data_IF_017366814687
#
_entry.id   IF_017366814687
#
_cell.length_a   1.000
_cell.length_b   1.000
_cell.length_c   1.000
_cell.angle_alpha   90.00
_cell.angle_beta   90.00
_cell.angle_gamma   90.00
#
_symmetry.space_group_name_H-M   'P 1'
#
loop_
_entity.id
_entity.type
_entity.pdbx_description
1 polymer ?
#
# COMPACT_ATOMS: atom_id res chain seq x y z
N UNK A 1 3.89 25.49 -30.23
CA UNK A 1 2.75 25.28 -30.45
C UNK A 1 1.87 23.99 -29.89
N UNK A 2 0.56 24.51 -29.28
CA UNK A 2 0.04 23.17 -28.68
C UNK A 2 -0.84 22.10 -29.67
N UNK A 3 0.01 20.71 -29.27
CA UNK A 3 -0.63 19.68 -30.24
C UNK A 3 -2.16 19.96 -30.76
N UNK A 4 -3.02 20.25 -29.40
CA UNK A 4 -4.16 20.05 -30.06
C UNK A 4 -4.62 21.03 -30.91
N UNK A 5 -4.01 22.50 -30.85
CA UNK A 5 -4.32 23.45 -32.34
C UNK A 5 -3.80 22.63 -33.77
N UNK A 6 -2.61 21.92 -33.20
CA UNK A 6 -2.18 21.71 -34.86
C UNK A 6 -3.33 20.47 -35.49
N UNK A 7 -3.54 19.52 -34.71
CA UNK A 7 -4.48 18.71 -35.32
C UNK A 7 -6.01 19.11 -35.40
N UNK A 8 -6.84 20.34 -34.63
CA UNK A 8 -7.93 20.50 -35.10
C UNK A 8 -7.22 21.87 -36.21
N UNK A 9 -6.39 22.17 -36.40
CA UNK A 9 -5.88 22.63 -37.58
C UNK A 9 -6.15 22.39 -38.57
N UNK A 10 -5.66 21.22 -38.53
CA UNK A 10 -5.72 19.96 -39.41
C UNK A 10 -6.47 19.51 -40.11
N UNK A 11 -7.75 19.09 -38.90
CA UNK A 11 -8.75 18.27 -39.31
C UNK A 11 -9.40 19.43 -39.93
N UNK A 12 -9.51 20.68 -40.09
CA UNK A 12 -10.64 21.58 -41.09
C UNK A 12 -9.95 21.73 -41.81
N UNK A 13 -8.68 22.03 -42.32
CA UNK A 13 -8.07 22.13 -43.46
C UNK A 13 -7.95 23.62 -43.44
N UNK A 14 -7.61 24.20 -42.88
CA UNK A 14 -7.18 26.02 -42.72
C UNK A 14 -6.12 26.09 -43.17
N UNK A 15 -6.34 26.72 -44.59
CA UNK A 15 -5.15 27.45 -45.00
C UNK A 15 -4.14 28.48 -44.90
N UNK A 16 -5.16 29.44 -43.70
CA UNK A 16 -4.38 30.12 -43.03
C UNK A 16 -3.25 29.52 -42.20
N UNK A 17 -2.57 30.06 -41.65
CA UNK A 17 -1.41 29.91 -40.69
C UNK A 17 -1.51 30.54 -39.59
N UNK A 18 -1.36 29.73 -38.22
CA UNK A 18 -1.74 30.20 -37.19
C UNK A 18 -0.86 31.32 -37.18
N UNK A 19 -0.42 32.14 -36.13
CA UNK A 19 -0.38 33.58 -35.69
C UNK A 19 1.24 33.63 -35.13
N UNK A 20 1.83 33.53 -35.71
CA UNK A 20 3.56 33.22 -35.52
C UNK A 20 4.02 34.80 -34.35
N UNK A 21 3.71 35.94 -35.28
CA UNK A 21 3.75 37.14 -34.32
C UNK A 21 2.41 37.91 -33.36
N UNK A 22 3.03 39.16 -32.57
CA UNK A 22 1.75 39.83 -32.31
C UNK A 22 0.83 40.64 -32.46
N UNK A 23 1.22 40.89 -34.05
CA UNK A 23 0.20 41.74 -34.66
C UNK A 23 -0.93 40.83 -34.98
N UNK A 24 -2.09 40.89 -33.84
CA UNK A 24 -3.28 39.47 -34.00
C UNK A 24 -4.64 40.77 -34.67
N UNK A 25 -4.10 42.18 -34.30
CA UNK A 25 -5.16 42.92 -35.31
C UNK A 25 -5.27 42.41 -36.63
N UNK A 26 -4.15 42.82 -37.15
CA UNK A 26 -4.21 42.62 -38.75
C UNK A 26 -4.35 41.16 -39.10
N UNK A 27 -3.95 39.96 -38.50
CA UNK A 27 -4.45 38.69 -38.86
C UNK A 27 -5.76 38.33 -38.52
N UNK A 28 -6.57 39.39 -37.55
CA UNK A 28 -8.16 38.79 -37.26
C UNK A 28 -8.78 38.90 -39.19
N UNK A 29 -8.36 40.64 -39.37
CA UNK A 29 -8.76 41.17 -40.55
C UNK A 29 -8.37 39.89 -42.03
N UNK A 30 -7.55 39.90 -41.48
CA UNK A 30 -6.95 38.73 -43.15
C UNK A 30 -7.84 37.47 -43.15
N UNK A 31 -7.96 36.84 -41.98
CA UNK A 31 -8.94 35.98 -41.67
C UNK A 31 -10.42 36.13 -41.65
N UNK A 32 -10.95 37.07 -41.93
CA UNK A 32 -12.63 37.70 -42.29
C UNK A 32 -12.56 37.77 -43.73
N UNK A 33 -11.48 38.30 -44.36
CA UNK A 33 -11.49 38.29 -45.76
C UNK A 33 -11.32 37.20 -46.36
N UNK A 34 -10.64 36.05 -45.96
CA UNK A 34 -10.23 34.84 -46.55
C UNK A 34 -11.04 33.72 -45.98
N UNK A 35 -11.93 33.58 -45.05
CA UNK A 35 -12.35 32.59 -44.91
C UNK A 35 -13.86 32.81 -44.91
N UNK A 36 -14.63 32.54 -46.56
CA UNK A 36 -15.91 32.71 -46.13
C UNK A 36 -16.88 32.48 -45.68
N UNK A 37 -16.91 30.78 -45.22
CA UNK A 37 -17.51 29.95 -44.35
C UNK A 37 -17.63 30.38 -43.00
N UNK A 38 -18.88 31.19 -42.16
CA UNK A 38 -18.95 31.64 -41.00
C UNK A 38 -18.76 30.48 -40.32
N UNK A 39 -19.08 29.51 -40.30
CA UNK A 39 -19.20 28.24 -39.59
C UNK A 39 -17.14 27.47 -39.47
N UNK A 40 -16.35 27.79 -40.68
CA UNK A 40 -15.06 27.25 -40.42
C UNK A 40 -14.14 28.86 -40.14
N UNK A 41 -15.26 29.90 -39.75
CA UNK A 41 -14.92 30.99 -39.47
C UNK A 41 -14.64 31.17 -38.05
N UNK A 42 -15.70 30.61 -37.45
CA UNK A 42 -16.28 30.55 -36.05
C UNK A 42 -15.43 29.41 -35.04
N UNK A 43 -14.96 28.42 -36.11
CA UNK A 43 -14.09 27.16 -35.22
C UNK A 43 -12.89 27.85 -35.24
N UNK A 44 -12.17 28.69 -36.56
CA UNK A 44 -11.23 29.61 -36.67
C UNK A 44 -10.52 30.31 -35.64
N UNK A 45 -11.53 30.97 -35.18
CA UNK A 45 -11.61 32.05 -34.08
C UNK A 45 -11.37 31.43 -32.69
N UNK A 46 -12.17 30.08 -32.79
CA UNK A 46 -11.43 29.62 -31.03
C UNK A 46 -10.58 29.04 -31.01
N UNK A 47 -9.57 28.42 -32.01
CA UNK A 47 -7.99 27.89 -31.98
C UNK A 47 -7.17 29.31 -32.25
N UNK A 48 -7.15 30.35 -32.58
CA UNK A 48 -6.54 31.33 -32.82
C UNK A 48 -6.59 31.82 -31.28
N UNK A 49 -7.87 31.63 -30.57
CA UNK A 49 -7.93 32.33 -29.06
C UNK A 49 -7.31 31.42 -28.03
N UNK A 50 -7.71 29.82 -28.61
CA UNK A 50 -6.76 29.02 -27.62
C UNK A 50 -5.39 29.42 -28.15
N UNK A 51 -4.82 29.26 -29.14
CA UNK A 51 -3.63 29.46 -29.35
C UNK A 51 -2.76 30.70 -28.88
N UNK A 52 -3.31 31.88 -29.11
CA UNK A 52 -2.92 32.93 -27.85
C UNK A 52 -2.87 32.63 -26.25
N UNK A 53 -3.97 32.44 -25.91
CA UNK A 53 -4.13 32.19 -24.37
C UNK A 53 -2.71 30.92 -23.94
N UNK A 54 -2.51 30.16 -24.74
CA UNK A 54 -1.50 28.90 -24.48
C UNK A 54 0.21 29.51 -24.85
N UNK A 55 0.75 29.91 -26.05
CA UNK A 55 2.01 30.65 -26.61
C UNK A 55 2.14 31.46 -25.64
N UNK A 56 1.57 32.75 -25.27
CA UNK A 56 2.02 33.85 -24.64
C UNK A 56 2.82 33.70 -22.97
N UNK A 57 2.70 32.62 -22.71
CA UNK A 57 3.96 31.84 -21.52
C UNK A 57 4.02 30.53 -21.21
N UNK A 58 5.75 30.42 -20.54
CA UNK A 58 6.01 29.59 -19.71
C UNK A 58 5.02 28.33 -19.27
N UNK A 59 3.98 27.89 -19.94
CA UNK A 59 2.94 27.17 -19.06
C UNK A 59 3.40 25.59 -19.00
N UNK A 60 3.08 25.14 -17.59
CA UNK A 60 3.11 23.71 -17.61
C UNK A 60 2.14 23.02 -18.35
N UNK A 61 2.17 21.58 -18.09
CA UNK A 61 1.27 20.71 -18.94
C UNK A 61 -0.01 20.78 -18.06
N UNK A 62 0.04 20.84 -17.19
CA UNK A 62 -1.31 21.12 -16.32
C UNK A 62 -2.33 22.42 -16.13
N UNK A 63 -0.97 23.76 -16.80
CA UNK A 63 -2.16 25.01 -16.78
C UNK A 63 -2.40 24.91 -18.14
N UNK A 64 -1.69 24.37 -19.13
CA UNK A 64 -2.04 24.24 -20.26
C UNK A 64 -3.56 23.22 -20.26
N UNK A 65 -3.71 22.46 -19.60
CA UNK A 65 -4.81 21.74 -20.02
C UNK A 65 -6.29 22.18 -19.06
N UNK A 66 -5.69 23.47 -17.73
CA UNK A 66 -6.85 24.13 -17.90
C UNK A 66 -7.29 25.11 -18.27
N UNK A 67 -6.68 25.81 -19.06
CA UNK A 67 -6.47 26.52 -20.38
C UNK A 67 -7.63 26.05 -21.36
N UNK A 68 -7.44 25.06 -21.20
CA UNK A 68 -7.84 24.24 -22.96
C UNK A 68 -9.60 24.27 -22.10
N UNK A 69 -9.86 23.64 -20.88
CA UNK A 69 -10.90 23.58 -20.63
C UNK A 69 -11.91 24.53 -20.18
N UNK A 70 -11.43 25.25 -19.84
CA UNK A 70 -11.67 27.17 -19.41
C UNK A 70 -12.26 27.14 -20.85
N UNK A 71 -11.17 27.37 -21.51
CA UNK A 71 -11.60 28.14 -22.81
C UNK A 71 -12.76 27.83 -23.77
N UNK A 72 -12.22 26.11 -23.41
CA UNK A 72 -14.25 24.90 -24.21
C UNK A 72 -15.36 25.80 -23.01
N UNK A 73 -15.16 25.71 -21.95
CA UNK A 73 -16.16 26.26 -21.12
C UNK A 73 -16.83 27.84 -21.18
N UNK A 74 -15.80 28.52 -21.57
CA UNK A 74 -15.97 29.97 -21.85
C UNK A 74 -17.06 30.42 -23.20
N UNK A 75 -16.47 29.60 -24.06
CA UNK A 75 -17.82 28.89 -25.19
C UNK A 75 -19.08 28.91 -25.52
N UNK A 76 -18.80 27.74 -24.80
CA UNK A 76 -20.23 26.84 -24.38
C UNK A 76 -21.02 27.59 -23.38
N UNK A 77 -20.48 28.22 -22.49
CA UNK A 77 -20.94 29.52 -21.44
C UNK A 77 -21.85 31.03 -22.44
N UNK A 78 -21.11 31.23 -23.23
CA UNK A 78 -21.42 32.69 -24.17
C UNK A 78 -22.72 32.55 -24.78
N UNK A 79 -23.64 33.37 -23.27
CA UNK A 79 -24.99 34.46 -24.44
C UNK A 79 -25.00 34.64 -25.59
N UNK A 80 -24.24 35.14 -26.15
CA UNK A 80 -24.06 35.64 -27.55
C UNK A 80 -23.62 34.73 -29.06
N UNK A 81 -23.37 33.71 -28.49
CA UNK A 81 -23.18 32.20 -29.38
C UNK A 81 -24.75 31.30 -29.59
N UNK A 82 -24.96 31.14 -30.94
CA UNK A 82 -26.19 30.46 -31.30
C UNK A 82 -26.00 29.02 -30.60
N UNK A 83 -26.73 28.16 -30.61
CA UNK A 83 -26.83 26.90 -30.05
C UNK A 83 -25.94 25.85 -31.31
N UNK A 84 -26.37 26.25 -32.44
CA UNK A 84 -25.59 26.13 -33.23
C UNK A 84 -24.56 25.50 -33.78
N UNK A 85 -23.84 27.08 -33.48
CA UNK A 85 -22.48 27.26 -33.19
C UNK A 85 -21.61 26.32 -32.00
N UNK A 86 -22.08 25.99 -30.89
CA UNK A 86 -21.87 25.46 -29.74
C UNK A 86 -21.61 24.36 -29.97
N UNK A 87 -22.85 23.50 -30.71
CA UNK A 87 -22.90 21.95 -31.46
C UNK A 87 -21.81 22.00 -32.30
N UNK A 88 -21.62 22.66 -33.26
CA UNK A 88 -20.46 22.65 -33.91
C UNK A 88 -19.25 22.52 -33.40
N UNK A 89 -18.83 23.45 -32.16
CA UNK A 89 -17.76 23.94 -31.67
C UNK A 89 -17.24 22.62 -30.74
N UNK A 90 -18.30 22.13 -30.13
CA UNK A 90 -18.13 20.72 -29.09
C UNK A 90 -17.70 19.99 -30.26
N UNK A 91 -18.49 19.20 -31.52
CA UNK A 91 -17.93 18.01 -32.06
C UNK A 91 -16.58 18.07 -32.60
N UNK A 92 -16.36 19.27 -33.11
CA UNK A 92 -14.61 19.65 -33.84
C UNK A 92 -13.86 19.44 -32.42
N UNK A 93 -14.23 19.87 -31.11
CA UNK A 93 -13.20 19.43 -29.82
C UNK A 93 -13.06 18.64 -29.78
N UNK A 94 -13.83 17.56 -29.76
CA UNK A 94 -14.49 16.25 -29.28
C UNK A 94 -13.63 15.22 -30.19
N UNK A 95 -13.96 15.26 -31.63
CA UNK A 95 -13.03 14.95 -33.04
C UNK A 95 -11.20 15.08 -32.55
N UNK A 96 -11.27 15.76 -32.25
CA UNK A 96 -9.74 16.83 -32.13
C UNK A 96 -8.99 15.92 -30.75
N UNK A 97 -9.83 16.12 -29.76
CA UNK A 97 -9.45 15.30 -28.53
C UNK A 97 -9.05 13.67 -28.77
N UNK A 98 -10.71 13.01 -29.26
CA UNK A 98 -10.15 11.87 -29.70
C UNK A 98 -8.61 11.88 -30.69
N UNK A 99 -8.46 12.52 -31.51
CA UNK A 99 -7.68 11.99 -32.07
C UNK A 99 -6.54 12.41 -31.26
N UNK A 100 -6.37 13.05 -30.58
CA UNK A 100 -4.98 13.54 -29.61
C UNK A 100 -4.63 12.18 -28.71
N UNK A 101 -5.96 11.96 -28.20
CA UNK A 101 -5.93 10.60 -27.27
C UNK A 101 -5.27 9.41 -27.89
N UNK A 102 -5.65 9.30 -29.45
CA UNK A 102 -4.99 8.04 -29.97
C UNK A 102 -3.61 7.87 -29.91
N UNK A 103 -3.60 9.33 -30.87
CA UNK A 103 -1.59 9.76 -30.95
C UNK A 103 -1.08 9.91 -29.28
N UNK A 104 -1.70 9.96 -28.15
CA UNK A 104 -0.58 9.79 -27.76
C UNK A 104 -0.52 8.46 -26.66
N UNK A 105 -1.72 7.52 -26.88
CA UNK A 105 -1.63 6.17 -27.15
C UNK A 105 -0.71 5.35 -28.09
N UNK A 106 -0.74 5.87 -28.93
CA UNK A 106 0.02 5.02 -30.04
C UNK A 106 2.06 5.41 -29.46
N UNK A 107 1.85 6.93 -29.65
CA UNK A 107 3.29 7.27 -28.47
C UNK A 107 3.56 6.50 -27.37
N UNK A 108 2.94 5.93 -26.64
CA UNK A 108 2.83 5.52 -25.37
C UNK A 108 3.16 3.98 -25.78
N UNK A 109 2.56 3.12 -26.49
CA UNK A 109 2.91 1.98 -27.28
C UNK A 109 3.82 2.01 -28.18
N UNK A 110 4.42 2.62 -28.83
CA UNK A 110 5.35 2.85 -29.52
C UNK A 110 6.93 2.85 -28.54
N UNK A 111 6.87 3.73 -27.21
CA UNK A 111 7.98 3.46 -26.37
C UNK A 111 8.10 2.48 -25.33
N UNK A 112 6.60 2.10 -25.56
CA UNK A 112 6.69 0.71 -24.07
C UNK A 112 7.13 -0.71 -25.38
N UNK A 113 7.26 -0.24 -26.28
CA UNK A 113 7.81 -1.59 -27.56
C UNK A 113 9.62 -1.36 -27.87
N UNK A 114 9.55 0.06 -28.01
CA UNK A 114 11.21 0.36 -28.65
C UNK A 114 12.02 0.49 -27.53
N UNK A 115 11.49 1.04 -26.01
CA UNK A 115 12.43 1.06 -24.57
C UNK A 115 12.66 -0.43 -24.19
N UNK A 116 14.30 -0.41 -24.58
CA UNK A 116 15.35 -1.66 -23.99
C UNK A 116 14.96 -2.01 -22.55
N UNK A 117 14.61 -3.08 -22.00
CA UNK A 117 14.33 -3.25 -20.48
C UNK A 117 15.80 -3.17 -19.59
N UNK A 118 15.69 -2.15 -18.90
CA UNK A 118 17.03 -1.92 -18.66
C UNK A 118 17.50 -2.85 -16.81
N UNK A 119 16.41 -3.06 -15.99
CA UNK A 119 16.34 -3.88 -15.26
C UNK A 119 15.66 -5.15 -15.60
N UNK A 120 16.11 -6.40 -15.22
CA UNK A 120 15.76 -7.96 -15.70
C UNK A 120 15.98 -9.10 -14.63
N UNK A 121 16.47 -7.76 -13.38
CA UNK A 121 16.73 -9.10 -11.86
C UNK A 121 15.33 -8.69 -11.11
N UNK A 122 15.18 -9.79 -10.25
CA UNK A 122 14.25 -9.40 -9.31
C UNK A 122 14.74 -8.71 -8.06
N UNK A 123 14.13 -8.26 -7.12
CA UNK A 123 15.12 -7.85 -5.68
C UNK A 123 15.70 -8.60 -4.84
N UNK A 124 15.81 -9.73 -5.21
CA UNK A 124 16.71 -11.16 -4.97
C UNK A 124 17.73 -10.86 -5.37
N UNK A 125 17.73 -10.41 -6.47
CA UNK A 125 18.53 -10.36 -8.18
C UNK A 125 18.52 -12.04 -8.84
N UNK A 126 17.46 -12.14 -8.84
CA UNK A 126 17.09 -13.43 -9.84
C UNK A 126 16.92 -12.49 -11.16
N UNK A 127 16.99 -13.60 -12.39
CA UNK A 127 16.81 -13.19 -13.44
C UNK A 127 15.50 -13.43 -13.58
N UNK A 128 14.24 -12.41 -14.24
CA UNK A 128 12.87 -12.74 -14.68
C UNK A 128 12.86 -12.50 -15.72
N UNK A 129 12.05 -13.46 -16.35
CA UNK A 129 11.91 -13.52 -17.73
C UNK A 129 10.45 -13.00 -18.05
N UNK A 130 10.51 -12.11 -18.71
CA UNK A 130 9.63 -11.08 -19.16
C UNK A 130 8.57 -11.66 -20.01
N UNK A 131 8.88 -13.01 -20.78
CA UNK A 131 7.65 -13.70 -20.79
C UNK A 131 6.25 -14.54 -20.21
N UNK A 132 6.46 -14.66 -18.49
CA UNK A 132 5.85 -14.62 -17.95
C UNK A 132 4.57 -13.77 -17.53
N UNK A 133 3.77 -14.63 -17.29
CA UNK A 133 2.14 -14.04 -17.51
C UNK A 133 2.20 -13.38 -16.05
N UNK A 134 2.93 -13.44 -14.97
CA UNK A 134 3.01 -12.84 -13.83
C UNK A 134 4.35 -11.61 -13.52
N UNK A 135 4.71 -10.91 -15.10
CA UNK A 135 5.70 -10.16 -15.02
C UNK A 135 4.97 -8.58 -15.11
N UNK A 136 4.95 -8.13 -14.49
CA UNK A 136 4.23 -6.32 -15.05
C UNK A 136 5.60 -5.37 -15.55
N UNK A 137 5.45 -4.73 -16.05
CA UNK A 137 6.17 -4.05 -17.40
C UNK A 137 5.48 -2.82 -17.08
N UNK A 138 6.58 -1.45 -16.46
CA UNK A 138 6.54 -0.61 -16.25
C UNK A 138 7.02 0.25 -16.49
N UNK A 139 6.79 1.48 -17.27
CA UNK A 139 8.16 2.51 -17.97
C UNK A 139 7.64 3.65 -17.16
N UNK A 140 8.69 3.91 -16.24
CA UNK A 140 8.73 4.89 -15.80
C UNK A 140 9.98 5.99 -16.19
N UNK A 141 10.09 7.36 -16.23
CA UNK A 141 11.31 8.19 -16.85
C UNK A 141 12.06 7.45 -17.62
N UNK A 142 11.51 7.30 -19.00
CA UNK A 142 11.74 6.27 -19.82
C UNK A 142 12.95 4.92 -20.19
N UNK A 143 12.67 4.73 -18.41
CA UNK A 143 13.39 3.15 -18.10
C UNK A 143 12.24 2.36 -17.85
N UNK A 144 12.18 1.47 -18.62
CA UNK A 144 11.79 -0.16 -18.15
C UNK A 144 11.53 -1.24 -17.71
N UNK A 145 10.93 -1.04 -16.57
CA UNK A 145 11.54 -1.65 -15.36
C UNK A 145 10.35 -3.34 -15.43
N UNK A 146 10.75 -4.57 -15.06
CA UNK A 146 10.34 -5.47 -15.07
C UNK A 146 10.03 -6.30 -13.39
N UNK A 147 8.82 -6.08 -13.62
CA UNK A 147 8.71 -7.02 -11.63
C UNK A 147 7.75 -7.81 -11.46
N UNK A 148 8.05 -8.96 -11.22
CA UNK A 148 7.43 -10.24 -10.31
C UNK A 148 6.29 -9.74 -9.80
N UNK A 149 4.75 -10.11 -10.00
CA UNK A 149 3.55 -9.79 -9.18
C UNK A 149 3.85 -9.98 -7.82
N UNK A 150 4.61 -10.80 -6.96
CA UNK A 150 4.79 -11.40 -5.70
C UNK A 150 5.74 -10.24 -5.02
N UNK A 151 6.88 -9.58 -5.87
CA UNK A 151 7.42 -8.86 -5.47
C UNK A 151 6.89 -7.11 -5.15
N UNK A 152 5.88 -6.75 -6.43
CA UNK A 152 4.82 -5.78 -6.27
C UNK A 152 4.16 -5.76 -5.25
N UNK A 153 3.08 -7.15 -4.56
CA UNK A 153 2.14 -7.01 -3.34
C UNK A 153 3.07 -6.79 -2.54
N UNK A 154 4.17 -6.84 -2.37
CA UNK A 154 4.59 -7.10 -0.80
C UNK A 154 5.23 -5.70 -0.74
N UNK A 155 5.74 -4.78 -2.03
CA UNK A 155 6.03 -3.57 -2.13
C UNK A 155 3.96 -2.78 -1.68
N UNK A 156 3.35 -3.05 -1.83
CA UNK A 156 1.77 -2.55 -1.95
C UNK A 156 1.41 -2.69 -0.77
N UNK A 157 1.74 -4.05 -0.32
CA UNK A 157 0.96 -3.86 1.28
C UNK A 157 1.79 -3.68 2.20
N UNK A 158 3.63 -3.72 2.29
CA UNK A 158 4.11 -3.05 3.50
C UNK A 158 3.83 -1.52 3.28
N UNK A 159 3.57 -0.38 1.90
CA UNK A 159 3.41 0.55 1.65
C UNK A 159 1.97 1.14 2.64
N UNK A 160 1.07 0.26 2.00
CA UNK A 160 -0.35 0.49 2.63
C UNK A 160 -0.68 0.10 4.03
N UNK A 161 -0.03 -0.71 4.54
CA UNK A 161 0.12 -1.16 6.13
C UNK A 161 0.89 -0.49 7.39
N UNK A 162 1.66 0.36 6.37
CA UNK A 162 2.22 1.04 7.45
C UNK A 162 2.09 1.87 8.36
N UNK A 163 2.42 1.37 9.62
CA UNK A 163 1.80 2.41 11.11
C UNK A 163 3.01 3.27 11.68
N UNK A 164 2.92 4.06 12.12
CA UNK A 164 3.81 4.97 13.10
C UNK A 164 3.07 4.31 14.74
N UNK A 165 4.10 4.13 15.24
CA UNK A 165 3.20 3.80 16.89
C UNK A 165 1.90 2.86 17.02
N UNK A 166 1.47 1.82 15.74
CA UNK A 166 0.47 0.98 15.85
C UNK A 166 -0.73 2.31 14.99
N UNK A 167 -0.34 3.53 15.00
CA UNK A 167 -1.36 4.59 13.84
C UNK A 167 -1.13 4.31 12.86
N UNK A 168 -2.45 4.20 11.68
CA UNK A 168 -2.45 3.69 10.73
C UNK A 168 -1.63 5.81 9.56
N UNK A 169 -0.87 5.30 9.16
CA UNK A 169 -0.12 5.82 8.27
C UNK A 169 0.46 5.78 6.93
N UNK A 170 -0.66 5.42 6.02
CA UNK A 170 -0.25 4.28 4.82
C UNK A 170 0.73 5.60 4.08
N UNK A 171 1.83 4.76 3.55
CA UNK A 171 2.43 5.72 2.38
C UNK A 171 2.26 5.45 0.81
N UNK A 172 2.55 6.53 0.17
CA UNK A 172 2.99 6.31 -1.45
C UNK A 172 3.77 4.94 -2.10
N UNK A 173 3.15 4.17 -2.35
CA UNK A 173 3.48 3.17 -3.13
C UNK A 173 4.75 3.87 -4.46
N UNK A 174 5.46 3.35 -4.11
CA UNK A 174 7.00 3.56 -4.84
C UNK A 174 7.72 2.44 -5.56
N UNK A 175 7.96 3.10 -6.69
CA UNK A 175 8.90 1.96 -7.71
C UNK A 175 10.32 1.95 -6.60
N UNK A 176 10.72 0.63 -6.26
CA UNK A 176 11.97 0.19 -5.21
C UNK A 176 13.11 0.54 -5.83
N UNK A 177 13.69 0.55 -7.41
CA UNK A 177 14.53 1.27 -7.87
C UNK A 177 15.15 2.40 -7.75
N UNK A 178 13.83 3.20 -7.90
CA UNK A 178 14.35 4.68 -8.25
C UNK A 178 13.31 5.87 -7.49
N UNK A 179 12.59 5.06 -5.94
CA UNK A 179 12.00 5.75 -5.27
C UNK A 179 11.02 6.64 -5.47
N UNK A 180 10.46 6.85 -6.93
CA UNK A 180 9.46 7.58 -7.52
C UNK A 180 8.19 7.02 -7.09
N UNK A 181 6.99 7.86 -6.49
CA UNK A 181 5.73 7.20 -6.41
C UNK A 181 5.07 6.79 -7.74
N UNK A 182 4.06 5.82 -7.66
CA UNK A 182 3.17 5.56 -8.96
C UNK A 182 1.86 6.75 -8.79
N UNK A 183 1.99 6.51 -10.18
CA UNK A 183 0.89 7.76 -10.58
C UNK A 183 -0.88 7.06 -10.93
N UNK A 184 -1.46 7.63 -10.48
CA UNK A 184 -2.96 7.02 -10.51
C UNK A 184 -3.33 6.26 -11.79
N UNK A 185 -2.29 6.47 -13.01
CA UNK A 185 -2.74 5.40 -14.22
C UNK A 185 -1.93 4.11 -13.81
N UNK A 186 -0.77 4.44 -13.05
CA UNK A 186 -0.20 3.56 -13.32
C UNK A 186 -0.64 2.43 -12.04
N UNK A 187 -1.39 2.69 -10.98
CA UNK A 187 -1.69 2.19 -10.13
C UNK A 187 -3.20 1.13 -10.35
N UNK A 188 -4.07 1.92 -11.47
CA UNK A 188 -5.24 0.95 -12.11
C UNK A 188 -4.60 0.14 -13.18
N UNK A 189 -3.86 0.39 -14.05
CA UNK A 189 -2.82 -0.50 -14.65
C UNK A 189 -2.57 -2.05 -14.09
N UNK A 190 -1.86 -1.65 -12.68
CA UNK A 190 -1.08 -2.88 -11.93
C UNK A 190 -2.75 -3.48 -11.09
N UNK A 191 -3.78 -2.97 -10.59
CA UNK A 191 -4.66 -3.18 -9.80
C UNK A 191 -5.28 -4.31 -11.32
N UNK A 192 -5.80 -3.85 -11.98
CA UNK A 192 -6.52 -4.89 -13.34
C UNK A 192 -5.28 -6.01 -13.46
N UNK A 193 -4.01 -5.67 -13.27
CA UNK A 193 -3.07 -6.56 -13.72
C UNK A 193 -3.10 -7.78 -12.93
N UNK A 194 -3.05 -7.55 -11.92
CA UNK A 194 -2.94 -8.15 -10.51
C UNK A 194 -4.48 -9.25 -10.76
N UNK A 195 -5.31 -7.89 -10.59
CA UNK A 195 -6.91 -8.95 -10.44
C UNK A 195 -6.81 -10.18 -11.63
N UNK A 196 -6.24 -9.94 -12.66
CA UNK A 196 -6.39 -10.96 -14.03
C UNK A 196 -5.35 -12.30 -13.50
N UNK A 197 -4.23 -11.79 -12.90
CA UNK A 197 -2.89 -12.57 -12.74
C UNK A 197 -3.13 -13.40 -11.43
N UNK A 198 -3.41 -12.80 -10.18
CA UNK A 198 -3.24 -13.68 -9.32
C UNK A 198 -4.50 -14.34 -8.66
N UNK A 199 -4.85 -15.79 -7.65
CA UNK A 199 -5.87 -16.00 -7.37
C UNK A 199 -6.29 -15.23 -5.96
N UNK A 200 -5.79 -14.23 -5.58
CA UNK A 200 -6.20 -13.45 -4.38
C UNK A 200 -5.90 -12.46 -4.35
N UNK A 201 -6.45 -10.97 -4.28
CA UNK A 201 -6.53 -10.19 -4.49
C UNK A 201 -5.65 -9.63 -2.85
N UNK A 202 -4.92 -8.74 -3.11
CA UNK A 202 -4.13 -8.04 -1.51
C UNK A 202 -5.55 -7.15 -1.26
N UNK A 203 -6.09 -7.26 0.30
CA UNK A 203 -7.16 -6.85 0.72
C UNK A 203 -6.98 -5.06 0.55
N UNK A 204 -5.75 -5.01 1.32
CA UNK A 204 -5.55 -3.25 1.15
C UNK A 204 -5.06 -2.70 -0.09
N UNK A 205 -5.01 -3.27 -0.85
CA UNK A 205 -5.30 -2.72 -2.06
C UNK A 205 -6.27 -2.97 -2.94
N UNK A 206 -7.07 -3.56 -2.90
CA UNK A 206 -8.68 -3.77 -3.19
C UNK A 206 -9.20 -2.46 -2.63
N UNK A 207 -8.94 -1.88 -0.99
CA UNK A 207 -9.83 -0.98 -0.54
C UNK A 207 -9.03 0.31 -0.77
N UNK A 208 -7.69 0.53 -1.28
CA UNK A 208 -7.14 1.71 -1.85
C UNK A 208 -7.78 2.01 -3.27
N UNK A 209 -8.12 0.95 -4.53
CA UNK A 209 -9.05 0.47 -5.23
C UNK A 209 -10.00 1.61 -4.82
N UNK A 210 -10.93 1.39 -4.01
CA UNK A 210 -12.41 1.48 -4.19
C UNK A 210 -12.02 3.25 -3.43
N UNK A 211 -11.14 3.59 -2.71
CA UNK A 211 -10.91 5.11 -2.21
C UNK A 211 -10.01 5.70 -3.73
N UNK A 212 -10.47 5.19 -4.62
CA UNK A 212 -9.94 6.39 -6.20
C UNK A 212 -7.82 6.77 -6.16
N UNK A 213 -7.39 5.57 -5.23
CA UNK A 213 -6.32 5.85 -5.11
C UNK A 213 -5.73 6.79 -4.55
N UNK A 214 -6.95 7.32 -3.44
CA UNK A 214 -6.31 8.50 -2.76
C UNK A 214 -6.13 8.29 -0.94
N UNK A 215 -4.93 8.77 -0.50
CA UNK A 215 -4.51 7.92 0.45
C UNK A 215 -4.94 8.68 1.76
N UNK A 216 -5.18 9.69 1.77
CA UNK A 216 -6.14 10.45 2.86
C UNK A 216 -7.61 9.76 3.01
N UNK A 217 -8.25 9.51 2.05
CA UNK A 217 -9.46 9.04 2.00
C UNK A 217 -9.20 7.49 2.56
N UNK A 218 -8.33 6.83 2.23
CA UNK A 218 -7.76 5.40 2.13
C UNK A 218 -7.85 5.18 3.96
N UNK A 219 -6.72 6.46 4.38
CA UNK A 219 -6.41 5.98 5.62
C UNK A 219 -7.62 6.41 6.38
N UNK A 220 -8.41 7.39 6.27
CA UNK A 220 -9.74 7.37 6.95
C UNK A 220 -10.43 6.80 7.01
N UNK A 221 -10.95 5.41 5.94
CA UNK A 221 -12.34 4.84 5.79
C UNK A 221 -11.90 3.39 6.02
N UNK A 222 -10.33 3.16 6.27
CA UNK A 222 -9.73 1.76 6.36
C UNK A 222 -8.85 1.52 7.56
N UNK A 223 -8.78 2.61 8.66
CA UNK A 223 -7.45 2.66 9.84
C UNK A 223 -7.62 1.31 10.33
N UNK A 224 -8.82 0.54 10.60
CA UNK A 224 -8.96 -0.75 11.21
C UNK A 224 -8.26 -1.72 10.25
N UNK A 225 -8.65 -1.41 8.97
CA UNK A 225 -8.18 -2.81 8.23
C UNK A 225 -6.22 -3.11 8.11
N UNK A 226 -5.86 -1.80 8.31
CA UNK A 226 -4.66 -0.85 8.03
C UNK A 226 -3.78 -1.65 9.41
N UNK A 227 -4.52 -1.23 10.25
CA UNK A 227 -4.21 -1.54 11.58
C UNK A 227 -3.78 -3.30 11.73
N UNK A 228 -4.66 -3.94 11.38
CA UNK A 228 -4.67 -5.22 11.48
C UNK A 228 -3.67 -6.18 10.33
N UNK A 229 -3.53 -5.23 9.47
CA UNK A 229 -2.62 -6.13 8.45
C UNK A 229 -0.91 -5.54 9.25
N UNK A 230 -1.36 -4.35 9.50
CA UNK A 230 0.31 -4.11 10.67
C UNK A 230 0.80 -5.28 11.68
N UNK A 231 -0.13 -5.27 12.37
CA UNK A 231 -0.63 -6.23 13.34
C UNK A 231 0.24 -7.32 13.44
N UNK A 232 -0.86 -7.84 12.08
CA UNK A 232 -0.36 -9.37 11.80
C UNK A 232 1.33 -9.93 11.05
N UNK A 233 1.79 -8.70 10.47
CA UNK A 233 3.14 -8.90 9.70
C UNK A 233 4.23 -8.22 10.97
N UNK A 234 3.64 -7.10 11.56
CA UNK A 234 4.79 -7.15 12.79
C UNK A 234 4.85 -8.53 13.60
N UNK A 235 3.98 -9.15 14.21
CA UNK A 235 4.06 -10.32 14.92
C UNK A 235 4.44 -11.45 14.12
N UNK A 236 4.48 -11.37 12.76
CA UNK A 236 4.93 -12.46 12.02
C UNK A 236 6.61 -12.20 11.67
N UNK A 237 7.01 -11.48 11.50
CA UNK A 237 8.19 -10.70 10.81
C UNK A 237 8.99 -9.85 11.79
N UNK A 238 8.62 -9.80 12.75
CA UNK A 238 9.74 -8.98 13.69
C UNK A 238 10.39 -10.10 14.48
N UNK A 239 11.68 -9.04 14.61
CA UNK A 239 12.88 -10.38 15.34
C UNK A 239 12.10 -10.29 16.81
N UNK A 240 13.20 -11.57 17.68
CA UNK A 240 12.47 -12.14 18.92
C UNK A 240 12.96 -10.73 19.94
N UNK A 241 13.92 -10.05 19.46
CA UNK A 241 14.59 -8.97 20.67
C UNK A 241 13.18 -8.12 20.53
N UNK A 242 12.90 -7.73 19.01
CA UNK A 242 12.15 -6.69 19.17
C UNK A 242 10.51 -6.96 20.19
N UNK A 243 10.05 -8.35 20.08
CA UNK A 243 9.00 -8.64 20.56
C UNK A 243 9.21 -9.09 21.64
N UNK A 244 10.14 -9.17 22.01
CA UNK A 244 10.32 -9.56 23.80
C UNK A 244 9.84 -9.01 24.95
N UNK A 245 10.20 -7.59 24.37
CA UNK A 245 9.72 -6.13 25.87
C UNK A 245 8.12 -6.70 25.73
N UNK A 246 7.80 -6.95 24.74
CA UNK A 246 6.12 -6.88 24.73
C UNK A 246 5.85 -8.10 25.12
N UNK A 247 6.16 -8.99 24.79
CA UNK A 247 5.63 -10.39 25.77
C UNK A 247 5.95 -10.00 27.06
N UNK A 248 7.22 -9.83 27.85
CA UNK A 248 7.04 -9.89 29.20
C UNK A 248 6.09 -8.44 29.82
N UNK A 249 5.78 -7.35 28.94
CA UNK A 249 4.38 -6.36 29.49
C UNK A 249 3.30 -7.49 29.51
N UNK A 250 3.28 -8.46 28.68
CA UNK A 250 2.05 -9.40 28.20
C UNK A 250 1.79 -10.09 29.83
N UNK A 251 2.81 -10.75 30.02
CA UNK A 251 2.69 -11.90 30.70
C UNK A 251 3.07 -11.47 32.21
N UNK A 252 3.52 -10.11 32.70
CA UNK A 252 3.63 -9.33 33.74
C UNK A 252 2.29 -8.34 34.29
N UNK A 253 1.12 -8.44 32.94
CA UNK A 253 -0.07 -8.20 33.13
C UNK A 253 -0.78 -8.93 33.27
N UNK A 254 -1.01 -10.34 33.15
CA UNK A 254 -1.47 -11.43 33.24
C UNK A 254 -0.64 -12.30 34.45
N UNK A 255 0.02 -11.75 35.11
CA UNK A 255 0.80 -12.87 36.34
C UNK A 255 1.08 -13.80 36.39
N UNK A 256 1.34 -14.17 35.11
CA UNK A 256 2.15 -15.45 34.66
C UNK A 256 4.08 -15.39 35.52
N UNK A 257 4.06 -16.49 35.96
CA UNK A 257 5.71 -16.23 36.74
C UNK A 257 6.64 -16.67 35.72
N UNK A 258 7.76 -16.29 35.09
CA UNK A 258 8.68 -16.56 34.50
C UNK A 258 10.07 -16.27 34.81
N UNK A 259 10.76 -17.40 35.23
CA UNK A 259 12.29 -17.37 35.88
C UNK A 259 12.94 -16.03 34.30
N UNK A 260 13.48 -14.93 34.82
CA UNK A 260 14.17 -13.78 33.73
C UNK A 260 15.63 -15.00 32.87
N UNK A 261 15.83 -16.28 33.50
CA UNK A 261 17.18 -16.16 32.53
C UNK A 261 16.62 -17.34 31.34
N UNK A 262 15.05 -17.56 31.61
CA UNK A 262 14.37 -18.28 30.49
C UNK A 262 15.16 -17.75 29.00
N UNK A 263 14.99 -18.88 27.86
CA UNK A 263 15.39 -18.56 26.77
C UNK A 263 14.51 -17.97 25.79
N UNK A 264 15.06 -16.65 25.28
CA UNK A 264 14.13 -15.25 24.95
C UNK A 264 13.49 -15.69 23.45
N UNK A 265 13.67 -16.21 22.80
CA UNK A 265 13.81 -16.94 21.37
C UNK A 265 13.27 -17.66 21.58
N UNK A 266 12.64 -19.07 22.48
CA UNK A 266 11.71 -19.95 22.81
C UNK A 266 10.93 -19.49 23.44
N UNK A 267 10.60 -18.75 24.47
CA UNK A 267 9.36 -17.55 25.31
C UNK A 267 8.87 -17.03 23.93
N UNK A 268 9.62 -16.43 22.93
CA UNK A 268 9.05 -15.81 21.78
C UNK A 268 7.96 -16.59 20.73
N UNK A 269 8.88 -17.53 20.65
CA UNK A 269 8.34 -18.57 19.58
C UNK A 269 7.02 -19.01 19.89
N UNK A 270 6.97 -19.91 21.58
CA UNK A 270 5.63 -20.31 21.88
C UNK A 270 4.77 -18.83 22.27
N UNK A 271 5.14 -17.88 22.74
CA UNK A 271 4.07 -16.72 23.00
C UNK A 271 3.43 -15.41 21.96
N UNK A 272 4.24 -16.04 20.50
CA UNK A 272 3.94 -15.14 19.04
C UNK A 272 2.61 -15.23 18.82
N UNK A 273 1.69 -16.18 19.06
CA UNK A 273 0.08 -15.96 18.81
C UNK A 273 -0.97 -15.41 20.17
N UNK A 274 -0.39 -15.64 21.06
CA UNK A 274 -0.75 -14.95 22.53
C UNK A 274 -0.93 -13.51 22.28
N UNK A 275 0.60 -12.73 21.97
CA UNK A 275 1.20 -11.70 21.62
C UNK A 275 0.34 -11.00 20.15
N UNK A 276 0.00 -11.82 19.33
CA UNK A 276 -0.60 -11.13 17.99
C UNK A 276 -2.56 -10.91 19.09
N UNK A 277 -3.28 -11.79 19.98
CA UNK A 277 -4.26 -11.19 19.98
C UNK A 277 -3.92 -10.50 21.25
N UNK A 278 -3.09 -9.84 22.02
CA UNK A 278 -2.88 -9.11 22.95
C UNK A 278 -2.64 -7.33 22.15
N UNK A 279 -1.85 -7.54 21.55
CA UNK A 279 -1.92 -6.38 19.92
C UNK A 279 -3.58 -5.46 19.58
N UNK A 280 -3.71 -6.92 19.11
CA UNK A 280 -5.61 -6.56 18.81
C UNK A 280 -6.13 -6.42 19.79
N UNK A 281 -6.14 -6.68 21.27
CA UNK A 281 -6.60 -6.16 22.11
C UNK A 281 -6.31 -4.88 22.45
N UNK A 282 -5.15 -4.61 22.61
CA UNK A 282 -4.69 -3.06 23.10
C UNK A 282 -5.04 -1.92 22.21
N UNK A 283 -4.29 -2.44 20.63
CA UNK A 283 -4.58 -1.11 19.56
C UNK A 283 -5.67 -1.36 18.79
N UNK A 284 -6.40 -2.45 18.63
CA UNK A 284 -7.79 -2.29 17.62
C UNK A 284 -8.82 -0.98 18.19
N UNK A 285 -9.21 -0.25 17.04
CA UNK A 285 -10.28 0.82 17.23
C UNK A 285 -11.28 0.29 18.73
N UNK A 286 -11.00 1.19 19.86
CA UNK A 286 -12.23 1.59 20.65
C UNK A 286 -13.65 1.10 20.31
N UNK A 287 -14.40 0.37 21.25
CA UNK A 287 -15.92 0.16 20.63
C UNK A 287 -15.98 -1.12 19.53
N UNK A 288 -15.00 -1.28 19.30
CA UNK A 288 -15.20 -1.94 17.87
C UNK A 288 -15.58 -3.67 18.54
N UNK A 289 -16.72 -5.00 18.32
CA UNK A 289 -17.15 -6.08 18.90
C UNK A 289 -15.59 -6.94 18.81
N UNK A 290 -14.92 -6.75 17.43
CA UNK A 290 -13.68 -7.91 17.09
C UNK A 290 -12.26 -7.56 18.40
N UNK A 291 -12.53 -6.44 18.78
CA UNK A 291 -11.67 -6.16 20.48
C UNK A 291 -12.35 -6.78 21.48
N UNK A 292 -13.10 -6.31 21.81
CA UNK A 292 -14.00 -7.02 22.98
C UNK A 292 -13.66 -8.93 22.84
N UNK A 293 -13.86 -9.50 21.81
CA UNK A 293 -13.75 -10.83 21.21
C UNK A 293 -12.46 -11.03 21.32
N UNK A 294 -11.43 -10.52 20.75
CA UNK A 294 -10.30 -10.71 20.75
C UNK A 294 -9.68 -10.89 21.92
N UNK A 295 -9.82 -9.71 23.29
CA UNK A 295 -9.35 -9.68 24.28
C UNK A 295 -10.05 -10.55 25.32
N UNK A 296 -11.04 -11.27 25.33
CA UNK A 296 -11.97 -12.49 26.18
C UNK A 296 -11.00 -13.57 25.05
N UNK A 297 -10.96 -13.70 24.33
CA UNK A 297 -9.76 -14.98 23.48
C UNK A 297 -8.48 -14.75 24.41
N UNK A 298 -8.09 -13.91 24.77
CA UNK A 298 -6.46 -14.22 24.53
C UNK A 298 -6.76 -14.36 26.51
N UNK A 299 -7.84 -13.81 27.11
CA UNK A 299 -7.79 -13.99 28.49
C UNK A 299 -7.71 -15.74 28.61
N UNK A 300 -8.60 -16.07 28.05
CA UNK A 300 -9.04 -17.99 28.18
C UNK A 300 -7.93 -18.85 27.77
N UNK A 301 -7.33 -18.03 26.70
CA UNK A 301 -5.85 -18.80 26.22
C UNK A 301 -4.78 -18.48 27.27
N UNK A 302 -4.26 -17.64 27.76
CA UNK A 302 -3.68 -17.16 29.00
C UNK A 302 -3.71 -18.19 29.87
N UNK A 303 -4.90 -18.14 30.75
CA UNK A 303 -5.79 -19.01 31.73
C UNK A 303 -5.41 -20.17 31.61
N UNK A 304 -5.08 -20.77 29.81
CA UNK A 304 -5.87 -22.02 29.61
C UNK A 304 -4.27 -22.82 30.11
N UNK A 305 -3.23 -21.74 29.83
CA UNK A 305 -1.65 -21.96 29.54
C UNK A 305 -1.18 -21.66 30.86
N UNK A 306 -1.78 -21.14 31.66
CA UNK A 306 -1.26 -20.67 33.08
C UNK A 306 -2.20 -22.20 34.43
N UNK A 307 -3.22 -22.35 33.73
CA UNK A 307 -3.62 -23.82 34.47
C UNK A 307 -2.89 -24.98 33.94
N UNK A 308 -2.71 -25.43 32.59
CA UNK A 308 -2.11 -26.92 32.14
C UNK A 308 -0.68 -26.78 32.73
N UNK A 309 0.41 -25.68 32.61
CA UNK A 309 1.19 -25.95 34.18
C UNK A 309 2.00 -24.14 34.56
N UNK A 310 1.68 -24.59 36.09
CA UNK A 310 1.66 -22.88 36.33
C UNK A 310 3.05 -23.18 36.56
N UNK A 311 4.16 -23.95 36.58
CA UNK A 311 6.02 -24.04 36.90
C UNK A 311 6.32 -23.68 35.52
N UNK A 312 5.97 -23.36 34.19
CA UNK A 312 6.03 -22.70 32.56
C UNK A 312 7.49 -21.92 33.32
N UNK A 313 8.67 -22.35 32.65
CA UNK A 313 9.62 -21.11 32.87
C UNK A 313 10.57 -21.37 33.66
N UNK A 314 10.02 -22.01 34.79
CA UNK A 314 10.78 -22.30 36.06
C UNK A 314 12.11 -23.25 35.91
N UNK A 315 13.01 -22.79 36.62
CA UNK A 315 14.21 -23.22 36.53
C UNK A 315 14.44 -25.10 37.00
N UNK A 316 14.84 -25.95 36.32
CA UNK A 316 14.54 -27.24 37.02
C UNK A 316 16.55 -27.29 36.85
N UNK A 317 16.67 -27.93 38.38
CA UNK A 317 18.18 -27.72 38.96
C UNK A 317 18.81 -29.76 38.92
N UNK A 318 18.79 -30.55 37.89
CA UNK A 318 19.06 -31.88 38.06
C UNK A 318 20.46 -32.42 38.25
N UNK A 319 20.95 -33.17 39.52
CA UNK A 319 22.05 -33.10 39.41
C UNK A 319 22.86 -34.16 38.87
N UNK A 320 23.92 -34.24 38.13
CA UNK A 320 24.53 -34.85 37.56
C UNK A 320 26.08 -35.54 37.95
N UNK A 321 26.31 -37.03 38.43
CA UNK A 321 27.19 -37.25 38.90
C UNK A 321 28.29 -36.77 37.98
N UNK A 322 29.73 -36.67 38.73
CA UNK A 322 30.84 -36.80 37.72
C UNK A 322 31.50 -37.66 38.04
N UNK A 323 32.01 -38.63 37.08
CA UNK A 323 32.64 -40.03 36.98
C UNK A 323 33.56 -39.37 36.57
N UNK A 324 34.82 -39.65 38.19
CA UNK A 324 35.91 -39.59 37.95
C UNK A 324 36.47 -41.07 37.85
N UNK A 325 37.51 -41.59 36.74
CA UNK A 325 37.95 -42.76 36.32
C UNK A 325 39.03 -43.31 36.99
N UNK A 326 39.60 -42.34 38.35
CA UNK A 326 40.62 -42.75 38.64
C UNK A 326 40.12 -43.35 40.56
N UNK A 327 38.36 -43.30 40.64
CA UNK A 327 38.42 -43.35 41.80
C UNK A 327 37.21 -44.94 42.38
N UNK A 328 38.14 -45.98 42.89
CA UNK A 328 37.60 -47.13 42.92
C UNK A 328 36.08 -47.34 43.24
N UNK A 329 35.59 -48.50 42.55
CA UNK A 329 33.48 -48.40 42.83
C UNK A 329 32.96 -48.92 43.95
N UNK A 330 33.98 -48.96 44.80
CA UNK A 330 32.77 -49.23 46.44
C UNK A 330 33.07 -47.71 47.03
N UNK A 331 34.00 -46.70 46.84
CA UNK A 331 33.15 -45.15 47.65
C UNK A 331 32.27 -44.65 46.72
N UNK A 332 31.16 -45.08 47.67
CA UNK A 332 29.90 -44.23 47.31
C UNK A 332 30.45 -42.78 47.66
N UNK A 333 30.86 -42.65 49.30
CA UNK A 333 31.13 -41.52 49.96
C UNK A 333 31.42 -40.21 48.65
N UNK A 334 32.01 -40.34 48.21
CA UNK A 334 32.95 -38.75 46.92
C UNK A 334 32.43 -38.90 45.74
N UNK A 335 31.15 -39.27 45.42
CA UNK A 335 30.36 -38.53 44.39
C UNK A 335 30.56 -37.11 44.30
N UNK A 336 31.50 -36.59 43.62
CA UNK A 336 30.92 -34.97 43.14
C UNK A 336 29.83 -34.82 42.12
N UNK A 337 28.98 -33.64 42.30
CA UNK A 337 27.69 -33.45 41.11
C UNK A 337 28.22 -32.67 40.72
N UNK A 338 27.98 -31.95 39.16
CA UNK A 338 27.22 -30.74 38.77
C UNK A 338 26.35 -30.68 38.62
N UNK A 339 25.67 -29.42 38.22
CA UNK A 339 24.30 -29.08 38.19
C UNK A 339 24.47 -28.58 36.78
N UNK A 340 22.90 -29.34 36.00
CA UNK A 340 22.33 -29.10 34.81
C UNK A 340 21.13 -28.14 35.22
N UNK A 341 21.20 -26.82 34.59
CA UNK A 341 20.14 -26.34 34.46
C UNK A 341 19.59 -26.63 33.52
N UNK A 342 18.00 -26.97 33.27
CA UNK A 342 17.36 -26.31 32.28
C UNK A 342 15.86 -25.80 32.64
N UNK A 343 14.96 -25.76 31.87
CA UNK A 343 14.13 -25.07 32.58
C UNK A 343 12.63 -25.93 31.77
N UNK A 344 11.38 -25.82 32.66
CA UNK A 344 10.31 -26.66 32.22
C UNK A 344 9.65 -25.92 31.22
N UNK A 345 9.45 -26.18 29.90
CA UNK A 345 9.09 -25.62 28.40
C UNK A 345 7.79 -26.32 28.18
N UNK A 346 6.87 -27.58 29.07
CA UNK A 346 6.06 -28.48 29.10
C UNK A 346 4.93 -26.73 28.87
N UNK A 347 3.91 -27.08 27.55
CA UNK A 347 3.07 -25.98 27.51
C UNK A 347 1.77 -26.11 26.10
N UNK A 348 0.89 -26.04 26.89
CA UNK A 348 -0.51 -26.21 25.55
C UNK A 348 -0.36 -25.58 24.55
N UNK A 349 -0.09 -26.37 23.21
CA UNK A 349 -0.15 -25.65 22.24
C UNK A 349 -1.69 -24.68 21.92
N UNK A 350 -1.06 -23.70 21.50
CA UNK A 350 -1.79 -22.38 21.18
C UNK A 350 -3.48 -22.92 20.96
N UNK A 351 -3.82 -23.48 19.50
CA UNK A 351 -5.05 -24.32 18.98
C UNK A 351 -5.49 -25.05 19.99
N UNK A 352 -5.39 -25.76 21.08
CA UNK A 352 -5.76 -26.47 21.62
C UNK A 352 -6.97 -26.41 22.96
N UNK A 353 -7.30 -26.70 22.83
CA UNK A 353 -9.22 -25.91 23.76
C UNK A 353 -9.09 -27.23 24.91
N UNK A 354 -8.46 -28.43 25.17
CA UNK A 354 -8.41 -29.28 25.96
C UNK A 354 -9.07 -28.80 27.56
N UNK A 355 -8.31 -27.71 28.07
CA UNK A 355 -8.00 -27.23 29.69
C UNK A 355 -9.77 -26.53 29.25
N UNK A 356 -10.84 -27.01 30.35
CA UNK A 356 -11.63 -26.39 29.94
C UNK A 356 -11.88 -24.97 31.38
N UNK A 357 -12.15 -23.47 30.51
CA UNK A 357 -12.55 -22.91 31.20
C UNK A 357 -13.78 -22.07 31.34
N UNK A 358 -14.46 -21.75 32.66
CA UNK A 358 -15.55 -21.46 33.11
C UNK A 358 -16.29 -20.12 32.83
N UNK A 359 -17.21 -19.42 32.51
CA UNK A 359 -17.14 -17.78 31.77
C UNK A 359 -16.92 -17.06 33.64
N UNK A 360 -16.91 -17.69 34.72
CA UNK A 360 -17.20 -16.72 35.90
C UNK A 360 -15.56 -16.72 36.08
N UNK A 361 -14.32 -17.45 35.45
CA UNK A 361 -13.15 -17.31 35.56
C UNK A 361 -12.86 -16.32 34.19
N UNK A 362 -13.37 -15.73 33.20
CA UNK A 362 -13.09 -15.33 32.31
C UNK A 362 -13.52 -14.08 32.83
N UNK A 363 -14.62 -13.57 33.64
CA UNK A 363 -15.29 -12.35 33.81
C UNK A 363 -14.91 -11.85 34.93
N UNK A 364 -14.56 -12.43 35.93
CA UNK A 364 -13.83 -12.07 37.42
C UNK A 364 -13.21 -11.09 37.41
N UNK A 365 -12.17 -11.39 36.40
CA UNK A 365 -10.75 -10.01 35.73
C UNK A 365 -11.45 -8.61 34.94
N UNK A 366 -12.80 -8.75 34.42
CA UNK A 366 -13.36 -7.42 33.11
C UNK A 366 -13.74 -6.86 34.54
N UNK A 367 -13.88 -6.99 35.53
CA UNK A 367 -14.42 -5.92 36.83
C UNK A 367 -12.75 -5.49 37.26
N UNK A 368 -11.22 -5.76 36.91
CA UNK A 368 -10.06 -5.09 37.68
C UNK A 368 -9.53 -4.21 35.99
N UNK A 369 -9.60 -4.80 35.01
CA UNK A 369 -9.17 -3.72 33.92
C UNK A 369 -10.22 -2.94 33.50
N UNK A 370 -11.61 -2.25 34.16
CA UNK A 370 -12.10 -1.24 33.92
C UNK A 370 -12.30 -0.29 35.08
N UNK A 371 -11.36 -0.53 36.05
CA UNK A 371 -10.87 0.45 36.96
C UNK A 371 -8.96 1.25 36.64
N UNK A 372 -8.68 0.72 35.35
CA UNK A 372 -7.75 1.15 34.89
C UNK A 372 -7.72 2.29 34.03
N UNK A 373 -8.38 2.31 33.47
CA UNK A 373 -9.22 3.61 32.46
C UNK A 373 -9.77 4.66 32.76
N UNK A 374 -9.55 4.99 34.22
CA UNK A 374 -10.22 6.38 34.98
C UNK A 374 -8.71 7.19 35.72
#
# INVERSE_FOLDING_TARGET
MSIFCSILHKLYDLEIPLPENQDYFSYYRMTQQTIPNKQTYDLYQFIVNFYIKTNHFTKSKKQIQSIKWKHLKDNLDNIFFPKKRKDNLLEAFSKTQKIMFALSKFVHIYKMKKTVIKIQTDLMLNEIDVRKKNVFLLLQDGIKYAFVISDLTHVIDSSLSHCCYFFAEPQEIKNPYNNIPFNKTILYNLYFFIRTNLFTMPILFELFFQCDFDLHTFKINNEHSIREVFIKNYVSYSHHYDLYPHITSMINKYYIDIDPDFPKETLVNIMRPYLHLYFLGKYLIFGCEKKYIVTRLLRKKLLQFSKYNPDFGKKIITPYPIFDSSIHPFLFEALKYTYVVTFNTDHITFNDDTVPISEIEINYEDNYDSMEDD
#
